data_IF_756330650249
#
_entry.id   IF_756330650249
#
_cell.length_a   1.000
_cell.length_b   1.000
_cell.length_c   1.000
_cell.angle_alpha   90.00
_cell.angle_beta   90.00
_cell.angle_gamma   90.00
#
_symmetry.space_group_name_H-M   'P 1'
#
loop_
_entity.id
_entity.type
_entity.pdbx_description
1 polymer ?
#
# COMPACT_ATOMS: atom_id res chain seq x y z
N UNK A 1 20.53 -8.65 3.57
CA UNK A 1 20.78 -8.07 2.81
C UNK A 1 22.43 -8.02 3.46
N UNK A 2 23.70 -7.99 2.46
CA UNK A 2 24.83 -7.67 2.74
C UNK A 2 25.54 -7.48 4.34
N UNK A 3 25.25 -6.46 4.65
CA UNK A 3 25.93 -6.05 5.75
C UNK A 3 24.78 -5.17 6.81
N UNK A 4 22.91 -5.07 6.31
CA UNK A 4 22.29 -4.52 7.00
C UNK A 4 21.31 -5.77 7.53
N UNK A 5 20.00 -5.31 8.15
CA UNK A 5 19.16 -6.62 8.37
C UNK A 5 18.95 -7.52 7.52
N UNK A 6 19.07 -8.90 7.34
CA UNK A 6 18.06 -9.76 6.74
C UNK A 6 17.31 -10.96 7.59
N UNK A 7 16.11 -10.45 7.00
CA UNK A 7 14.91 -11.27 7.76
C UNK A 7 13.77 -12.05 7.13
N UNK A 8 13.20 -12.91 7.53
CA UNK A 8 11.77 -13.22 6.71
C UNK A 8 10.54 -12.46 7.19
N UNK A 9 9.65 -12.74 6.34
CA UNK A 9 8.63 -11.54 6.45
C UNK A 9 7.92 -12.01 5.64
N UNK A 10 6.71 -12.57 6.40
CA UNK A 10 5.70 -13.49 5.82
C UNK A 10 4.25 -11.94 5.12
N UNK A 11 3.47 -12.90 4.56
CA UNK A 11 2.46 -12.39 3.72
C UNK A 11 1.54 -11.14 4.58
N UNK A 12 1.73 -11.58 5.71
CA UNK A 12 0.98 -10.12 6.80
C UNK A 12 1.85 -8.98 7.42
N UNK A 13 3.10 -8.77 7.06
CA UNK A 13 4.51 -8.09 7.79
C UNK A 13 4.65 -8.78 8.22
N UNK A 14 4.51 -9.94 9.03
CA UNK A 14 4.73 -10.00 10.76
C UNK A 14 6.64 -10.92 10.32
N UNK A 15 7.54 -10.28 11.37
CA UNK A 15 8.85 -11.05 11.05
C UNK A 15 8.86 -13.05 12.05
N UNK A 16 9.21 -13.30 10.44
CA UNK A 16 9.44 -15.13 11.38
C UNK A 16 10.77 -15.02 11.68
N UNK A 17 11.80 -14.42 10.91
CA UNK A 17 13.24 -14.68 11.98
C UNK A 17 14.28 -13.50 11.19
N UNK A 18 14.76 -13.24 11.48
CA UNK A 18 15.87 -12.25 11.56
C UNK A 18 17.37 -12.07 12.04
N UNK A 19 18.51 -11.50 11.64
CA UNK A 19 19.87 -11.75 11.47
C UNK A 19 20.10 -9.92 11.85
N UNK A 20 20.69 -9.97 12.57
CA UNK A 20 21.04 -8.41 13.18
C UNK A 20 22.70 -7.88 11.98
N UNK A 21 22.31 -6.33 12.04
CA UNK A 21 23.34 -6.10 11.24
C UNK A 21 24.67 -6.42 11.51
N UNK A 22 25.66 -6.49 10.48
CA UNK A 22 26.65 -6.72 10.70
C UNK A 22 27.41 -7.77 11.15
N UNK A 23 26.41 -9.36 10.82
CA UNK A 23 26.78 -10.44 11.24
C UNK A 23 26.89 -11.45 10.24
N UNK A 24 27.81 -12.24 10.37
CA UNK A 24 27.96 -12.76 9.30
C UNK A 24 27.44 -14.25 9.68
N UNK A 25 26.38 -14.76 9.33
CA UNK A 25 25.59 -15.26 10.26
C UNK A 25 24.04 -15.81 8.79
N UNK A 26 23.43 -17.27 8.87
CA UNK A 26 22.52 -17.41 7.75
C UNK A 26 21.36 -17.82 8.24
N UNK A 27 19.96 -17.51 7.84
CA UNK A 27 18.86 -17.97 8.09
C UNK A 27 18.74 -18.86 7.47
N UNK A 28 18.11 -20.34 7.91
CA UNK A 28 17.83 -21.46 7.30
C UNK A 28 16.10 -21.50 8.21
N UNK A 29 15.34 -22.06 6.70
CA UNK A 29 14.07 -22.23 7.18
C UNK A 29 12.84 -22.16 6.22
N UNK A 30 11.88 -21.92 6.19
CA UNK A 30 10.56 -22.08 5.22
C UNK A 30 10.40 -20.81 5.09
N UNK A 31 10.08 -20.44 3.48
CA UNK A 31 9.69 -19.27 3.80
C UNK A 31 7.78 -19.52 3.93
N UNK A 32 7.29 -18.53 4.75
CA UNK A 32 5.43 -18.91 4.42
C UNK A 32 4.89 -18.41 2.95
N UNK A 33 3.74 -19.03 2.92
CA UNK A 33 2.90 -19.26 2.01
C UNK A 33 2.10 -17.77 1.87
N UNK A 34 2.26 -17.44 0.49
CA UNK A 34 1.65 -16.36 -0.50
C UNK A 34 0.04 -16.24 0.19
N UNK A 35 -0.37 -14.89 0.58
CA UNK A 35 -1.88 -14.72 0.47
C UNK A 35 -2.64 -14.56 -0.82
N UNK A 36 -3.89 -14.43 -1.05
CA UNK A 36 -4.31 -14.01 -2.09
C UNK A 36 -4.13 -12.82 -2.42
N UNK A 37 -4.29 -12.37 -3.92
CA UNK A 37 -3.98 -11.22 -4.08
C UNK A 37 -4.63 -10.34 -3.96
N UNK A 38 -4.04 -9.26 -3.22
CA UNK A 38 -5.32 -7.71 -2.73
C UNK A 38 -5.71 -6.85 -3.85
N UNK A 39 -6.63 -6.21 -3.35
CA UNK A 39 -7.15 -5.17 -3.92
C UNK A 39 -6.19 -4.14 -4.75
N UNK A 40 -5.32 -3.85 -3.96
CA UNK A 40 -4.05 -3.05 -4.62
C UNK A 40 -3.43 -3.97 -5.34
N UNK A 41 -2.86 -5.27 -4.84
CA UNK A 41 -2.15 -6.02 -5.98
C UNK A 41 -2.83 -6.24 -7.61
N UNK A 42 -4.46 -6.01 -7.51
CA UNK A 42 -5.25 -6.27 -8.70
C UNK A 42 -5.39 -5.00 -9.45
N UNK A 43 -5.72 -3.84 -8.72
CA UNK A 43 -5.57 -2.69 -9.52
C UNK A 43 -4.68 -1.68 -9.39
N UNK A 44 -3.60 -1.81 -8.50
CA UNK A 44 -2.46 -0.51 -8.34
C UNK A 44 -2.84 0.61 -8.22
N UNK A 45 -2.33 1.68 -8.49
CA UNK A 45 -2.07 3.30 -8.45
C UNK A 45 -3.94 3.36 -8.95
N UNK A 46 -4.38 2.52 -9.64
CA UNK A 46 -5.78 3.15 -10.02
C UNK A 46 -6.72 3.01 -9.02
N UNK A 47 -6.71 1.45 -8.42
CA UNK A 47 -7.11 1.91 -6.96
C UNK A 47 -7.09 3.67 -6.46
N UNK A 48 -5.85 3.76 -5.76
CA UNK A 48 -5.45 5.50 -5.10
C UNK A 48 -6.34 6.60 -5.80
N UNK A 49 -5.92 6.48 -7.45
CA UNK A 49 -6.60 7.40 -8.39
C UNK A 49 -7.90 7.49 -8.34
N UNK A 50 -8.78 6.43 -7.90
CA UNK A 50 -10.23 6.37 -8.17
C UNK A 50 -10.94 7.18 -6.56
N UNK A 51 -10.16 6.46 -5.73
CA UNK A 51 -10.55 7.40 -4.67
C UNK A 51 -10.13 8.61 -4.59
N UNK A 52 -8.83 9.29 -5.02
CA UNK A 52 -8.50 10.57 -5.12
C UNK A 52 -9.88 11.27 -5.69
N UNK A 53 -9.82 10.78 -7.03
CA UNK A 53 -10.90 11.46 -8.10
C UNK A 53 -12.33 12.04 -7.04
N UNK A 54 -12.56 10.76 -6.71
CA UNK A 54 -14.05 10.24 -5.44
C UNK A 54 -13.93 11.67 -4.69
N UNK A 55 -12.86 11.71 -3.84
CA UNK A 55 -12.67 12.63 -2.92
C UNK A 55 -12.66 14.24 -3.19
N UNK A 56 -11.91 14.13 -4.61
CA UNK A 56 -11.74 15.71 -5.25
C UNK A 56 -13.06 16.04 -5.30
N UNK A 57 -13.62 15.36 -6.41
CA UNK A 57 -15.38 15.39 -6.75
C UNK A 57 -16.34 16.05 -6.03
N UNK A 58 -15.86 15.10 -4.63
CA UNK A 58 -16.80 15.42 -3.37
C UNK A 58 -16.23 17.06 -2.91
N UNK A 59 -15.57 16.95 -2.26
CA UNK A 59 -14.79 17.88 -1.49
C UNK A 59 -14.91 19.79 -2.46
N UNK A 60 -14.62 19.65 -3.73
CA UNK A 60 -14.33 20.42 -4.76
C UNK A 60 -15.08 20.14 -5.60
N UNK A 61 -15.34 19.26 -6.19
CA UNK A 61 -16.11 19.55 -7.66
C UNK A 61 -17.50 19.82 -7.52
N UNK A 62 -17.98 18.99 -6.51
CA UNK A 62 -19.64 19.35 -6.34
C UNK A 62 -20.11 20.75 -6.09
N UNK A 63 -19.22 21.32 -4.72
CA UNK A 63 -19.65 22.44 -4.32
C UNK A 63 -19.49 23.69 -4.72
N UNK A 64 -18.49 23.69 -6.35
CA UNK A 64 -17.92 24.66 -7.33
C UNK A 64 -19.35 24.65 -8.49
N UNK A 65 -20.02 23.31 -8.58
CA UNK A 65 -20.92 23.27 -9.48
C UNK A 65 -21.71 23.58 -8.78
N UNK A 66 -22.24 23.48 -7.72
CA UNK A 66 -23.59 24.12 -7.15
C UNK A 66 -23.43 25.71 -7.41
N UNK A 67 -22.50 25.89 -6.58
CA UNK A 67 -22.17 27.50 -6.40
C UNK A 67 -22.45 28.11 -7.94
N UNK A 68 -22.09 27.81 -8.90
CA UNK A 68 -22.08 28.08 -9.83
C UNK A 68 -23.47 27.89 -11.38
N UNK A 69 -24.07 27.01 -10.75
CA UNK A 69 -25.47 26.44 -11.09
C UNK A 69 -26.23 27.41 -10.22
N UNK A 70 -26.11 27.87 -8.96
CA UNK A 70 -26.73 28.59 -8.15
C UNK A 70 -26.96 30.78 -8.37
N UNK A 71 -25.44 31.17 -9.23
CA UNK A 71 -25.53 32.05 -9.96
C UNK A 71 -25.72 32.48 -11.54
N UNK A 72 -26.59 30.86 -11.83
CA UNK A 72 -26.89 31.31 -12.94
C UNK A 72 -28.41 31.38 -13.17
N UNK A 73 -29.08 31.41 -12.35
CA UNK A 73 -30.65 31.64 -12.30
C UNK A 73 -30.77 32.69 -11.14
#
# INVERSE_FOLDING_TARGET
>A
TTTGISAVIDASGIVRGAIGPGKADTLEGLVPTALPPTPFARAGHWLTLGWALFLLLLGLGMPRLLALIHRRG
#
